data_IF_986976172086
#
_entry.id   IF_986976172086
#
_cell.length_a   1.000
_cell.length_b   1.000
_cell.length_c   1.000
_cell.angle_alpha   90.00
_cell.angle_beta   90.00
_cell.angle_gamma   90.00
#
_symmetry.space_group_name_H-M   'P 1'
#
loop_
_entity.id
_entity.type
_entity.pdbx_description
1 polymer ?
#
# COMPACT_ATOMS: atom_id res chain seq x y z
N UNK A 1 43.17 -20.18 4.83
CA UNK A 1 42.36 -19.91 4.10
C UNK A 1 41.14 -19.65 4.66
N UNK A 2 40.41 -18.30 4.76
CA UNK A 2 39.51 -18.09 6.04
C UNK A 2 38.16 -18.57 5.15
N UNK A 3 37.67 -19.54 5.54
CA UNK A 3 36.18 -19.92 5.08
C UNK A 3 35.53 -18.53 5.56
N UNK A 4 35.18 -17.50 4.12
CA UNK A 4 33.60 -16.70 4.82
C UNK A 4 32.65 -17.48 5.28
N UNK A 5 32.42 -17.02 6.98
CA UNK A 5 31.21 -17.59 7.57
C UNK A 5 30.44 -16.56 7.09
N UNK A 6 29.64 -17.24 5.99
CA UNK A 6 28.18 -15.99 5.41
C UNK A 6 27.51 -15.95 6.69
N UNK A 7 27.53 -14.22 7.02
CA UNK A 7 26.75 -13.91 7.99
C UNK A 7 25.52 -14.03 7.95
N UNK A 8 24.64 -14.91 8.46
CA UNK A 8 23.13 -15.09 8.75
C UNK A 8 22.57 -14.03 8.87
N UNK A 9 21.72 -13.94 8.16
CA UNK A 9 20.58 -12.51 7.75
C UNK A 9 19.98 -12.52 8.65
N UNK A 10 20.44 -11.53 9.52
CA UNK A 10 19.69 -11.04 10.83
C UNK A 10 18.68 -9.96 10.50
N UNK A 11 17.41 -10.48 10.45
CA UNK A 11 16.43 -9.43 10.47
C UNK A 11 16.15 -8.32 11.73
N UNK A 12 16.53 -6.94 11.46
CA UNK A 12 16.60 -6.40 12.33
C UNK A 12 14.97 -5.12 12.82
N UNK A 13 14.39 -5.46 11.77
CA UNK A 13 13.25 -4.61 11.23
C UNK A 13 12.23 -5.06 10.57
N UNK A 14 10.75 -4.55 10.57
CA UNK A 14 9.80 -4.46 9.87
C UNK A 14 9.55 -3.69 9.34
N UNK A 15 9.34 -3.09 8.30
CA UNK A 15 8.67 -2.07 7.73
C UNK A 15 7.46 -2.26 6.34
N UNK A 16 6.35 -1.36 6.89
CA UNK A 16 4.89 -1.66 6.16
C UNK A 16 4.69 -0.72 4.87
N UNK A 17 4.02 -0.73 4.30
CA UNK A 17 3.10 0.04 3.42
C UNK A 17 2.31 0.36 4.49
N UNK A 18 1.13 1.41 4.31
CA UNK A 18 0.18 1.99 5.04
C UNK A 18 -1.48 1.67 4.51
N UNK A 19 -1.66 1.72 3.23
CA UNK A 19 -2.73 1.57 2.32
C UNK A 19 -3.43 0.00 2.12
N UNK A 20 -3.96 -0.83 2.26
CA UNK A 20 -4.87 -1.57 2.01
C UNK A 20 -3.74 -2.83 2.85
N UNK A 21 -2.46 -2.12 3.75
CA UNK A 21 -1.73 -3.12 4.64
C UNK A 21 -2.02 -3.12 5.92
N UNK A 22 -1.43 -1.55 6.84
CA UNK A 22 -1.90 -1.51 8.26
C UNK A 22 -3.42 -0.83 8.28
N UNK A 23 -3.59 0.02 7.26
CA UNK A 23 -4.80 1.07 7.45
C UNK A 23 -5.99 0.83 5.94
N UNK A 24 -7.22 1.15 5.43
CA UNK A 24 -7.75 1.19 4.74
C UNK A 24 -8.68 2.22 4.62
N UNK A 25 -9.06 2.81 4.34
CA UNK A 25 -10.25 3.86 3.92
C UNK A 25 -11.76 3.38 4.61
N UNK A 26 -12.08 4.43 5.31
CA UNK A 26 -13.66 4.75 6.48
C UNK A 26 -14.45 5.60 6.31
N UNK A 27 -15.56 5.35 5.57
CA UNK A 27 -16.48 4.74 5.73
C UNK A 27 -15.25 3.84 4.47
N UNK A 28 -16.11 2.63 3.45
CA UNK A 28 -14.93 1.47 2.54
C UNK A 28 -15.40 2.44 1.40
N UNK A 29 -14.27 2.43 0.41
CA UNK A 29 -14.37 3.53 -0.64
C UNK A 29 -15.17 2.58 -1.81
N UNK A 30 -15.51 1.43 -1.56
CA UNK A 30 -16.86 1.10 -2.39
C UNK A 30 -18.19 1.71 -1.67
N UNK A 31 -18.43 2.08 -0.26
CA UNK A 31 -19.37 2.47 -0.08
C UNK A 31 -19.87 3.78 -0.15
N UNK A 32 -18.49 4.34 -0.48
CA UNK A 32 -18.78 5.76 -1.05
C UNK A 32 -18.83 5.73 -2.34
N UNK A 33 -18.31 4.87 -3.06
CA UNK A 33 -18.43 5.04 -5.02
C UNK A 33 -20.10 4.41 -4.98
N UNK A 34 -21.22 3.54 -4.14
CA UNK A 34 -21.84 3.29 -4.60
C UNK A 34 -23.08 4.61 -4.30
N UNK A 35 -22.87 5.18 -2.73
CA UNK A 35 -23.76 6.50 -2.29
C UNK A 35 -23.42 7.92 -3.41
N UNK A 36 -22.29 7.74 -4.25
CA UNK A 36 -21.90 8.72 -4.89
C UNK A 36 -22.46 8.63 -6.77
N UNK A 37 -22.38 6.95 -6.83
CA UNK A 37 -23.10 7.17 -8.21
C UNK A 37 -24.43 7.24 -7.88
N UNK A 38 -25.51 6.61 -7.07
CA UNK A 38 -26.96 6.63 -6.83
C UNK A 38 -27.37 8.42 -7.15
N UNK A 39 -26.21 9.47 -6.76
CA UNK A 39 -26.75 10.54 -6.93
C UNK A 39 -26.94 10.78 -9.12
N UNK A 40 -26.20 10.07 -9.10
CA UNK A 40 -26.02 10.12 -10.81
C UNK A 40 -27.29 9.56 -11.22
N UNK A 41 -28.24 8.70 -10.43
CA UNK A 41 -29.16 7.65 -10.91
C UNK A 41 -28.44 6.47 -11.50
N UNK A 42 -26.96 6.05 -11.08
CA UNK A 42 -26.67 4.69 -11.55
C UNK A 42 -26.74 3.83 -10.45
N UNK A 43 -27.28 2.46 -10.40
CA UNK A 43 -26.80 1.46 -9.71
C UNK A 43 -25.54 1.21 -9.73
N UNK A 44 -24.36 0.39 -8.54
CA UNK A 44 -23.58 -0.73 -9.21
C UNK A 44 -23.83 -2.08 -8.52
N UNK A 45 -23.51 -2.62 -9.35
CA UNK A 45 -23.97 -4.05 -8.77
C UNK A 45 -22.43 -4.59 -7.51
N UNK A 46 -22.90 -4.79 -6.46
CA UNK A 46 -22.17 -4.66 -5.17
C UNK A 46 -20.82 -5.83 -5.38
N UNK A 47 -21.84 -6.55 -6.04
CA UNK A 47 -20.92 -8.05 -6.28
C UNK A 47 -19.17 -8.00 -7.34
N UNK A 48 -19.19 -7.07 -8.23
CA UNK A 48 -18.16 -6.48 -9.44
C UNK A 48 -17.53 -5.30 -8.80
N UNK A 49 -18.30 -4.35 -7.65
CA UNK A 49 -17.47 -3.43 -7.53
C UNK A 49 -15.65 -3.45 -6.88
N UNK A 50 -15.31 -4.36 -6.52
CA UNK A 50 -14.00 -4.88 -5.98
C UNK A 50 -13.63 -4.73 -7.38
N UNK A 51 -14.17 -5.89 -8.13
CA UNK A 51 -13.11 -6.92 -9.26
C UNK A 51 -12.95 -5.52 -10.16
N UNK A 52 -13.78 -4.26 -10.47
CA UNK A 52 -14.05 -3.36 -11.32
C UNK A 52 -12.66 -2.52 -10.76
N UNK A 53 -12.68 -2.27 -9.51
CA UNK A 53 -11.18 -1.44 -8.24
C UNK A 53 -10.34 -2.45 -8.80
N UNK A 54 -9.86 -3.65 -8.89
CA UNK A 54 -8.75 -4.26 -10.08
C UNK A 54 -8.55 -3.79 -10.33
N UNK A 55 -9.55 -3.98 -11.92
CA UNK A 55 -9.15 -3.29 -13.32
C UNK A 55 -8.54 -2.10 -13.32
N UNK A 56 -9.06 -0.64 -12.12
CA UNK A 56 -9.22 0.17 -12.24
C UNK A 56 -7.44 0.60 -11.79
N UNK A 57 -7.36 -0.08 -10.97
CA UNK A 57 -5.56 0.22 -10.09
C UNK A 57 -5.00 -0.36 -11.07
N UNK A 58 -5.09 -1.53 -11.82
CA UNK A 58 -4.35 -1.92 -13.03
C UNK A 58 -3.74 -0.78 -13.94
N UNK A 59 -4.64 -0.36 -14.22
CA UNK A 59 -4.76 1.24 -15.49
C UNK A 59 -4.23 2.40 -14.32
N UNK A 60 -4.23 2.37 -13.27
CA UNK A 60 -3.59 3.39 -12.29
C UNK A 60 -1.30 3.17 -12.45
N UNK A 61 -1.68 1.48 -11.97
CA UNK A 61 -0.19 0.75 -11.72
C UNK A 61 0.11 1.34 -13.38
N UNK A 62 -0.41 0.94 -14.36
CA UNK A 62 -0.05 1.45 -15.63
C UNK A 62 0.55 2.77 -15.86
N UNK A 63 -0.17 3.47 -15.69
CA UNK A 63 -0.43 4.95 -15.65
C UNK A 63 1.39 5.29 -15.16
N UNK A 64 1.58 4.86 -13.78
CA UNK A 64 2.39 5.21 -12.96
C UNK A 64 3.97 4.92 -12.95
N UNK A 65 3.83 3.75 -13.89
CA UNK A 65 5.25 2.94 -14.63
C UNK A 65 5.93 3.39 -15.62
N UNK A 66 4.73 3.76 -16.76
CA UNK A 66 5.18 5.15 -17.65
C UNK A 66 5.44 6.50 -17.23
N UNK A 67 4.42 7.28 -16.75
CA UNK A 67 4.64 8.79 -16.62
C UNK A 67 4.05 8.94 -14.99
N UNK A 68 4.69 9.21 -13.60
CA UNK A 68 4.00 9.60 -12.40
C UNK A 68 3.04 10.15 -12.75
N UNK A 69 1.41 9.70 -11.94
CA UNK A 69 0.11 11.17 -11.96
C UNK A 69 0.44 11.82 -10.92
N UNK A 70 1.33 12.14 -9.77
CA UNK A 70 2.04 13.14 -9.20
C UNK A 70 2.36 14.18 -9.75
N UNK A 71 3.05 14.18 -11.40
CA UNK A 71 3.72 14.68 -12.23
C UNK A 71 2.92 15.43 -12.80
N UNK A 72 1.71 14.80 -13.46
CA UNK A 72 0.94 15.81 -14.08
C UNK A 72 0.40 16.80 -13.35
N UNK A 73 -0.09 17.61 -14.20
CA UNK A 73 -0.97 19.03 -13.84
C UNK A 73 -2.54 18.43 -13.35
N UNK A 74 -3.53 19.55 -13.25
CA UNK A 74 -4.51 19.35 -12.69
C UNK A 74 -5.68 19.16 -13.36
N UNK A 75 -5.18 19.60 -14.91
CA UNK A 75 -6.22 19.16 -16.30
C UNK A 75 -6.05 17.21 -16.74
N UNK A 76 -4.23 17.08 -16.65
CA UNK A 76 -4.40 15.43 -16.96
C UNK A 76 -4.30 14.62 -15.89
N UNK A 77 -4.32 14.86 -14.79
CA UNK A 77 -5.16 14.52 -13.21
C UNK A 77 -6.25 14.37 -13.84
N UNK A 78 -7.29 15.17 -13.95
CA UNK A 78 -8.90 15.05 -13.80
C UNK A 78 -8.68 14.30 -15.31
N UNK A 79 -8.51 14.45 -16.09
CA UNK A 79 -8.58 13.42 -17.61
C UNK A 79 -8.11 12.14 -16.78
N UNK A 80 -7.30 12.07 -16.52
CA UNK A 80 -6.99 10.27 -15.87
C UNK A 80 -7.64 10.12 -14.91
N UNK A 81 -8.50 10.43 -14.64
CA UNK A 81 -9.08 9.95 -13.26
C UNK A 81 -10.64 9.80 -13.80
N UNK A 82 -10.82 10.81 -14.94
CA UNK A 82 -12.13 10.41 -15.65
C UNK A 82 -12.29 8.46 -16.33
N UNK A 83 -10.98 8.86 -16.79
CA UNK A 83 -11.23 7.26 -17.34
C UNK A 83 -10.95 5.97 -16.24
N UNK A 84 -10.63 6.52 -15.12
CA UNK A 84 -10.39 5.50 -13.87
C UNK A 84 -11.87 5.10 -13.46
N UNK A 85 -12.70 6.69 -12.82
CA UNK A 85 -13.66 6.41 -12.67
C UNK A 85 -14.31 6.05 -13.46
N UNK A 86 -14.37 5.62 -14.59
CA UNK A 86 -15.33 5.09 -16.11
C UNK A 86 -15.19 3.77 -16.28
N UNK A 87 -13.87 3.21 -15.63
CA UNK A 87 -13.45 1.46 -15.36
C UNK A 87 -14.24 1.28 -14.19
N UNK A 88 -14.36 1.77 -13.24
CA UNK A 88 -15.01 1.51 -12.30
C UNK A 88 -16.62 1.24 -12.34
N UNK A 89 -17.36 2.55 -13.07
CA UNK A 89 -19.00 2.48 -13.16
C UNK A 89 -18.71 1.49 -14.61
N UNK A 90 -18.10 1.29 -15.58
CA UNK A 90 -17.85 0.32 -16.63
C UNK A 90 -18.40 -0.84 -16.37
N UNK A 91 -17.68 -1.82 -15.49
CA UNK A 91 -17.09 -2.91 -14.51
C UNK A 91 -17.97 -3.06 -13.76
N UNK A 92 -18.95 -2.36 -13.11
CA UNK A 92 -19.68 -2.42 -12.31
C UNK A 92 -21.35 -2.72 -12.37
N UNK A 93 -21.33 -2.98 -13.95
CA UNK A 93 -22.92 -3.54 -14.35
C UNK A 93 -23.49 -1.87 -14.98
N UNK A 94 -22.92 -0.80 -15.21
CA UNK A 94 -23.56 0.12 -15.99
C UNK A 94 -22.51 0.78 -16.82
N UNK A 95 -22.56 1.39 -18.04
CA UNK A 95 -22.10 2.18 -18.65
C UNK A 95 -22.26 3.51 -18.92
N UNK A 96 -20.99 4.47 -18.54
CA UNK A 96 -21.58 5.77 -19.29
C UNK A 96 -20.60 6.16 -19.84
N UNK A 97 -21.02 7.55 -20.46
CA UNK A 97 -19.74 8.50 -20.84
C UNK A 97 -18.42 9.21 -20.16
N UNK A 98 -17.20 9.82 -20.57
CA UNK A 98 -15.96 9.96 -19.71
C UNK A 98 -16.42 11.42 -18.65
N UNK A 99 -17.57 12.11 -19.79
CA UNK A 99 -18.12 13.35 -19.14
C UNK A 99 -19.00 13.04 -17.60
N UNK A 100 -19.83 12.30 -17.57
CA UNK A 100 -20.30 11.53 -16.22
C UNK A 100 -19.44 11.24 -15.38
N UNK A 101 -18.64 10.25 -16.09
CA UNK A 101 -17.67 9.70 -15.14
C UNK A 101 -16.62 10.93 -14.36
N UNK A 102 -16.45 12.20 -15.18
CA UNK A 102 -15.77 12.85 -14.71
C UNK A 102 -16.56 13.74 -13.40
N UNK A 103 -17.79 14.07 -13.96
CA UNK A 103 -18.46 14.10 -12.67
C UNK A 103 -18.87 13.84 -11.70
N UNK A 104 -18.55 12.59 -11.69
CA UNK A 104 -18.76 11.39 -10.63
C UNK A 104 -17.48 11.12 -9.91
N UNK A 105 -16.41 11.41 -10.26
CA UNK A 105 -15.12 11.55 -9.79
C UNK A 105 -14.74 12.72 -8.77
N UNK A 106 -14.88 13.85 -9.74
CA UNK A 106 -15.46 15.27 -9.10
C UNK A 106 -16.14 15.12 -7.83
N UNK A 107 -17.57 14.62 -7.15
CA UNK A 107 -18.23 14.45 -6.55
C UNK A 107 -17.80 13.08 -5.22
N UNK A 108 -16.82 12.44 -5.86
CA UNK A 108 -16.03 11.47 -5.35
C UNK A 108 -15.12 11.97 -4.71
N UNK A 109 -14.07 13.14 -4.97
CA UNK A 109 -13.42 14.02 -4.22
C UNK A 109 -13.83 14.80 -3.26
N UNK A 110 -14.93 14.98 -2.96
CA UNK A 110 -15.80 16.03 -1.98
C UNK A 110 -16.21 15.27 -1.03
N UNK A 111 -16.25 13.78 -1.23
CA UNK A 111 -16.89 13.29 0.15
C UNK A 111 -15.55 13.02 1.22
N UNK A 112 -16.07 12.96 2.67
CA UNK A 112 -15.45 12.89 3.56
C UNK A 112 -15.27 11.22 3.73
N UNK A 113 -13.45 10.88 3.82
CA UNK A 113 -13.06 9.47 4.74
C UNK A 113 -11.52 10.14 5.84
N UNK A 114 -11.56 8.84 6.39
CA UNK A 114 -10.73 8.72 7.34
C UNK A 114 -10.23 7.48 6.93
N UNK A 115 -8.85 6.92 7.76
CA UNK A 115 -8.08 5.94 7.70
C UNK A 115 -8.21 5.28 8.78
N UNK A 116 -8.66 3.88 8.73
CA UNK A 116 -9.15 3.06 10.04
C UNK A 116 -8.00 1.77 9.96
N UNK A 117 -7.24 1.51 10.90
CA UNK A 117 -6.20 0.40 10.95
C UNK A 117 -7.00 -0.88 10.86
N UNK A 118 -6.35 -1.61 10.22
CA UNK A 118 -7.17 -3.03 10.60
C UNK A 118 -6.74 -4.25 11.89
N UNK A 119 -7.85 -4.56 11.56
CA UNK A 119 -7.80 -5.03 13.30
C UNK A 119 -6.72 -6.12 13.90
N UNK A 120 -6.47 -7.13 13.12
CA UNK A 120 -4.61 -7.42 13.03
C UNK A 120 -3.76 -6.96 13.38
N UNK A 121 -3.53 -5.36 13.51
CA UNK A 121 -2.35 -4.48 13.52
C UNK A 121 -1.65 -4.64 14.94
N UNK A 122 -2.70 -4.11 15.90
CA UNK A 122 -2.07 -4.20 16.86
C UNK A 122 -1.60 -5.79 17.74
N UNK A 123 -2.15 -6.57 17.04
CA UNK A 123 -1.62 -8.08 17.45
C UNK A 123 -0.32 -7.60 17.14
N UNK A 124 -0.12 -7.83 15.94
CA UNK A 124 0.80 -8.13 15.01
C UNK A 124 2.57 -6.76 15.34
N UNK A 125 2.12 -6.07 15.77
CA UNK A 125 2.89 -4.71 15.95
C UNK A 125 3.49 -5.41 17.57
N UNK A 126 2.74 -6.13 18.12
CA UNK A 126 2.93 -5.88 19.81
C UNK A 126 4.01 -7.66 19.92
N UNK A 127 3.59 -8.57 18.77
CA UNK A 127 4.53 -9.80 18.60
C UNK A 127 5.53 -9.72 17.91
N UNK A 128 5.88 -8.40 17.32
CA UNK A 128 7.19 -8.02 16.48
C UNK A 128 8.20 -7.09 17.21
N UNK A 129 7.58 -6.36 18.18
CA UNK A 129 7.90 -5.45 19.32
C UNK A 129 8.61 -6.46 20.09
N UNK A 130 8.45 -7.46 20.38
CA UNK A 130 8.57 -8.21 21.75
C UNK A 130 9.68 -9.42 20.88
N UNK A 131 9.39 -9.04 20.12
CA UNK A 131 10.92 -9.76 19.13
C UNK A 131 12.55 -8.93 18.92
N UNK A 132 12.17 -7.59 19.52
CA UNK A 132 12.88 -6.52 19.53
C UNK A 132 12.94 -5.86 18.05
N UNK A 133 12.30 -5.88 17.26
CA UNK A 133 11.92 -5.41 15.99
C UNK A 133 11.87 -4.23 15.30
N UNK A 134 12.66 -3.20 14.85
CA UNK A 134 12.19 -2.10 14.90
C UNK A 134 11.12 -2.08 13.73
N UNK A 135 10.48 -0.78 13.84
CA UNK A 135 9.01 -1.08 12.65
C UNK A 135 9.07 0.31 12.32
N UNK A 136 8.83 0.17 11.14
CA UNK A 136 8.75 1.36 10.01
C UNK A 136 7.66 1.45 9.06
N UNK A 137 6.99 2.48 8.66
CA UNK A 137 6.19 2.47 7.58
C UNK A 137 6.98 3.16 6.83
N UNK A 138 6.50 2.51 5.47
CA UNK A 138 6.88 3.58 4.06
C UNK A 138 5.82 3.93 3.12
N UNK A 139 5.20 4.38 3.11
CA UNK A 139 4.13 5.17 1.95
C UNK A 139 4.07 5.95 0.78
N UNK A 140 3.57 5.71 -0.30
CA UNK A 140 3.18 7.12 -1.14
C UNK A 140 2.00 7.83 -0.64
N UNK A 141 2.32 8.41 -0.27
CA UNK A 141 1.33 9.71 0.43
C UNK A 141 1.91 11.02 0.68
N UNK A 142 1.02 12.24 0.30
CA UNK A 142 1.39 13.87 -0.26
C UNK A 142 0.82 13.64 1.70
N UNK A 143 1.44 13.57 2.07
CA UNK A 143 1.34 14.10 3.63
C UNK A 143 2.12 13.74 4.91
N UNK A 144 2.96 14.52 5.23
CA UNK A 144 4.42 14.08 6.08
C UNK A 144 3.97 12.64 7.42
N UNK A 145 4.90 11.79 7.77
CA UNK A 145 4.90 11.23 8.05
C UNK A 145 4.40 10.90 9.74
N UNK A 146 5.01 12.05 9.96
CA UNK A 146 4.43 12.08 11.60
C UNK A 146 2.69 12.44 12.06
N UNK A 147 2.63 13.72 10.69
CA UNK A 147 0.71 13.81 10.84
C UNK A 147 0.39 12.24 9.74
N UNK A 148 0.04 11.66 9.48
CA UNK A 148 0.01 10.82 9.09
C UNK A 148 -0.37 9.70 9.95
N UNK A 149 0.94 9.27 10.75
CA UNK A 149 1.39 8.38 11.99
C UNK A 149 0.32 9.20 13.27
N UNK A 150 0.26 10.11 13.45
CA UNK A 150 -0.96 10.59 14.77
C UNK A 150 -2.45 10.90 14.38
N UNK A 151 -2.83 10.69 12.82
CA UNK A 151 -4.22 10.88 12.20
C UNK A 151 -4.67 8.83 12.59
N UNK A 152 -3.71 8.43 12.15
CA UNK A 152 -3.81 7.04 12.27
C UNK A 152 -4.13 6.34 14.09
N UNK A 153 -3.52 7.46 14.80
CA UNK A 153 -3.17 7.01 16.07
C UNK A 153 -1.98 5.68 16.49
N UNK A 154 -1.62 5.82 15.83
CA UNK A 154 -0.25 4.67 15.59
C UNK A 154 1.25 5.19 16.04
N UNK A 155 1.62 6.56 15.90
CA UNK A 155 2.83 7.52 16.33
C UNK A 155 3.57 6.51 17.51
N UNK A 156 3.05 5.69 18.57
CA UNK A 156 3.86 5.42 19.71
C UNK A 156 3.87 3.85 18.96
N UNK A 157 3.43 3.42 18.06
CA UNK A 157 4.16 1.96 17.94
C UNK A 157 5.36 1.88 16.91
N UNK A 158 5.48 2.91 15.88
CA UNK A 158 6.31 2.92 15.21
C UNK A 158 7.64 3.99 15.35
N UNK A 159 9.23 3.02 15.25
CA UNK A 159 10.14 3.89 15.05
C UNK A 159 10.22 5.18 14.10
N UNK A 160 9.69 4.68 12.60
CA UNK A 160 9.88 5.26 11.96
C UNK A 160 8.94 5.34 10.68
N UNK A 161 8.31 6.71 10.16
CA UNK A 161 7.22 6.46 9.44
C UNK A 161 7.69 7.80 8.56
N UNK A 162 7.63 7.13 7.02
CA UNK A 162 8.55 7.81 5.71
C UNK A 162 7.05 7.55 5.05
N UNK A 163 7.32 9.19 4.33
CA UNK A 163 6.14 9.16 3.24
C UNK A 163 7.02 9.59 1.87
N UNK A 164 6.40 9.61 0.48
CA UNK A 164 6.78 10.47 -0.59
C UNK A 164 6.82 11.72 -0.41
N UNK A 165 5.83 12.39 0.31
CA UNK A 165 5.74 13.80 0.70
C UNK A 165 7.48 14.00 1.60
N UNK A 166 8.13 12.99 2.74
CA UNK A 166 8.92 12.99 3.57
C UNK A 166 10.07 13.22 2.31
N UNK A 167 10.31 11.99 1.70
CA UNK A 167 11.39 11.54 1.23
C UNK A 167 11.56 12.16 -0.40
N UNK A 168 10.53 13.12 -1.27
CA UNK A 168 10.35 13.23 -2.46
C UNK A 168 10.44 12.60 -3.53
N UNK A 169 10.79 10.89 -3.08
CA UNK A 169 10.10 9.44 -3.88
C UNK A 169 9.03 8.54 -3.42
N UNK A 170 8.68 8.35 -4.34
CA UNK A 170 7.85 7.52 -4.55
C UNK A 170 8.27 5.87 -5.07
N UNK A 171 7.29 4.84 -4.34
CA UNK A 171 7.62 3.35 -4.58
C UNK A 171 6.80 3.46 -6.31
N UNK A 172 7.15 2.42 -6.91
CA UNK A 172 8.33 1.75 -7.24
C UNK A 172 9.96 2.13 -6.85
N UNK A 173 9.87 3.55 -6.77
CA UNK A 173 11.12 3.96 -6.93
C UNK A 173 12.41 3.47 -5.35
N UNK A 174 13.47 2.73 -5.93
CA UNK A 174 13.82 2.27 -5.03
C UNK A 174 14.53 3.20 -3.94
N UNK A 175 14.88 4.70 -4.73
CA UNK A 175 15.01 5.40 -3.97
C UNK A 175 14.42 5.48 -2.64
N UNK A 176 13.23 5.63 -2.75
CA UNK A 176 12.42 6.21 -1.10
C UNK A 176 12.75 4.77 -0.26
N UNK A 177 13.47 3.38 -0.45
CA UNK A 177 13.59 2.60 0.57
C UNK A 177 14.79 2.76 0.92
N UNK A 178 15.92 3.12 0.26
CA UNK A 178 17.37 3.57 0.07
C UNK A 178 17.39 4.51 0.99
N UNK A 179 16.95 5.94 1.37
CA UNK A 179 16.54 7.11 1.69
C UNK A 179 15.99 6.56 3.16
N UNK A 180 14.91 5.82 3.20
CA UNK A 180 14.46 5.22 4.39
C UNK A 180 15.11 4.45 5.24
N UNK A 181 16.09 3.79 4.71
CA UNK A 181 17.30 2.90 5.30
C UNK A 181 18.34 3.69 5.90
N UNK A 182 18.74 4.28 5.14
CA UNK A 182 19.68 5.12 5.53
C UNK A 182 19.25 5.98 6.57
N UNK A 183 18.80 6.75 6.97
CA UNK A 183 17.75 6.97 7.66
C UNK A 183 18.23 6.45 9.38
N UNK A 184 17.23 5.23 9.01
CA UNK A 184 17.64 4.58 9.69
C UNK A 184 18.82 3.44 10.19
N UNK A 185 19.35 3.92 9.80
CA UNK A 185 20.97 3.12 9.76
C UNK A 185 20.68 1.61 9.65
N UNK A 186 20.66 1.11 8.73
CA UNK A 186 19.74 -0.05 8.75
C UNK A 186 20.64 -0.66 7.23
N UNK A 187 20.92 -1.82 6.71
CA UNK A 187 21.23 -2.45 5.85
C UNK A 187 19.83 -3.35 5.04
N UNK A 188 19.76 -3.00 3.54
CA UNK A 188 18.95 -3.94 2.73
C UNK A 188 18.61 -5.20 3.51
N UNK A 189 19.50 -6.27 3.90
CA UNK A 189 19.71 -7.41 4.30
C UNK A 189 19.04 -7.46 5.62
N UNK A 190 18.66 -6.80 6.27
CA UNK A 190 18.70 -6.47 7.80
C UNK A 190 16.75 -6.39 8.12
N UNK A 191 16.35 -6.03 6.79
CA UNK A 191 14.87 -5.56 6.84
C UNK A 191 13.63 -6.39 5.57
N UNK A 192 12.57 -6.50 6.32
CA UNK A 192 11.68 -6.64 5.91
C UNK A 192 10.87 -6.35 5.33
N UNK A 193 9.97 -6.21 4.32
CA UNK A 193 9.15 -4.86 3.86
C UNK A 193 7.72 -5.79 3.24
N UNK A 194 6.82 -5.10 4.00
CA UNK A 194 5.16 -5.75 3.79
C UNK A 194 4.15 -4.91 3.16
N UNK A 195 4.39 -5.27 1.58
CA UNK A 195 2.62 -4.22 1.31
C UNK A 195 1.87 -5.33 0.54
N UNK A 196 0.81 -4.53 0.39
CA UNK A 196 -0.06 -5.01 -0.68
C UNK A 196 -0.34 -5.21 -1.95
N UNK A 197 1.14 -4.11 -2.78
CA UNK A 197 0.98 -4.50 -3.98
C UNK A 197 2.25 -4.95 -4.54
N UNK A 198 2.08 -5.37 -5.96
CA UNK A 198 3.23 -6.23 -6.55
C UNK A 198 4.04 -5.28 -6.97
N UNK A 199 3.89 -4.27 -7.80
CA UNK A 199 4.74 -3.37 -8.69
C UNK A 199 5.09 -2.70 -7.84
N UNK A 200 4.72 -1.73 -6.50
CA UNK A 200 5.35 -0.79 -5.75
C UNK A 200 5.75 -1.05 -4.82
N UNK A 201 5.08 -2.02 -4.31
CA UNK A 201 6.35 -2.65 -3.06
C UNK A 201 6.72 -3.67 -2.85
N UNK A 202 6.20 -4.91 -3.88
CA UNK A 202 7.30 -6.18 -3.77
C UNK A 202 8.33 -5.77 -4.69
N UNK A 203 8.15 -5.64 -6.56
CA UNK A 203 9.21 -5.47 -6.80
C UNK A 203 10.34 -4.03 -6.54
N UNK A 204 9.25 -2.82 -6.13
CA UNK A 204 10.06 -1.68 -5.42
C UNK A 204 11.02 -2.39 -4.41
N UNK A 205 10.66 -3.18 -3.42
CA UNK A 205 11.42 -3.67 -1.97
C UNK A 205 12.69 -4.93 -2.89
N UNK A 206 12.10 -5.30 -4.13
CA UNK A 206 13.22 -6.52 -4.71
C UNK A 206 14.57 -5.10 -4.87
N UNK A 207 13.75 -4.00 -6.38
CA UNK A 207 15.21 -3.43 -6.64
C UNK A 207 15.92 -2.61 -5.60
N UNK A 208 15.50 -2.67 -4.26
CA UNK A 208 16.36 -2.27 -2.99
C UNK A 208 17.11 -3.15 -2.38
N UNK A 209 17.17 -4.57 -2.61
CA UNK A 209 17.45 -5.61 -1.86
C UNK A 209 16.91 -5.92 -0.92
N UNK A 210 15.72 -5.28 -0.55
CA UNK A 210 15.09 -5.89 0.93
C UNK A 210 14.31 -7.27 0.56
N UNK A 211 14.13 -7.61 1.83
CA UNK A 211 13.11 -8.81 1.75
C UNK A 211 12.02 -8.25 1.38
N UNK A 212 10.66 -8.61 0.42
CA UNK A 212 8.93 -8.01 0.41
C UNK A 212 8.49 -9.23 1.27
N UNK A 213 7.35 -9.23 1.54
CA UNK A 213 6.67 -10.22 1.67
C UNK A 213 5.11 -9.79 1.03
N UNK A 214 4.31 -10.30 0.58
CA UNK A 214 3.30 -10.00 -0.16
C UNK A 214 1.74 -9.99 0.76
N UNK A 215 0.93 -9.02 0.90
CA UNK A 215 -0.19 -8.94 2.00
C UNK A 215 -0.94 -9.17 1.11
N UNK A 216 -1.64 -9.82 0.75
CA UNK A 216 -2.73 -10.01 -0.21
C UNK A 216 -4.38 -9.46 0.55
N UNK A 217 -4.76 -9.12 1.44
CA UNK A 217 -5.81 -9.14 1.86
C UNK A 217 -7.26 -9.32 1.31
N UNK A 218 -7.27 -8.98 -0.51
CA UNK A 218 -8.53 -9.25 -0.98
C UNK A 218 -8.18 -10.14 -2.24
N UNK A 219 -7.58 -10.77 -1.54
CA UNK A 219 -6.83 -11.98 -3.07
C UNK A 219 -7.20 -11.35 -4.44
N UNK A 220 -6.41 -10.44 -4.53
CA UNK A 220 -6.08 -9.47 -5.61
C UNK A 220 -4.50 -10.42 -6.90
N UNK A 221 -3.96 -11.57 -6.23
CA UNK A 221 -2.98 -12.32 -6.07
C UNK A 221 -2.79 -13.33 -6.41
N UNK A 222 -4.20 -14.23 -6.37
CA UNK A 222 -4.22 -15.34 -6.09
C UNK A 222 -3.36 -16.27 -6.70
N UNK A 223 -2.54 -16.12 -7.98
CA UNK A 223 -1.52 -16.69 -8.52
C UNK A 223 -0.18 -16.43 -8.72
N UNK A 224 -0.16 -15.82 -7.78
CA UNK A 224 1.40 -15.31 -7.22
C UNK A 224 2.10 -15.57 -5.96
N UNK A 225 3.57 -16.50 -6.80
CA UNK A 225 4.09 -17.11 -5.85
C UNK A 225 5.54 -16.57 -6.01
N UNK A 226 6.02 -15.56 -6.59
CA UNK A 226 7.14 -14.82 -6.47
C UNK A 226 7.63 -14.64 -5.52
N UNK A 227 6.94 -14.73 -4.16
CA UNK A 227 7.42 -14.10 -2.91
C UNK A 227 6.56 -14.55 -1.50
N UNK A 228 6.88 -14.87 -0.40
CA UNK A 228 5.89 -14.87 0.47
C UNK A 228 4.98 -14.47 0.86
N UNK A 229 3.47 -14.51 0.50
CA UNK A 229 2.09 -14.35 0.28
C UNK A 229 1.37 -14.61 1.91
N UNK A 230 0.96 -13.29 2.32
CA UNK A 230 -0.36 -13.64 3.46
C UNK A 230 -1.08 -12.89 3.38
N UNK A 231 -2.44 -13.13 3.55
CA UNK A 231 -3.90 -12.97 3.39
C UNK A 231 -4.31 -11.76 4.91
N UNK A 232 -3.41 -12.22 5.98
CA UNK A 232 -3.50 -11.11 7.23
C UNK A 232 -2.01 -10.87 7.87
N UNK A 233 -2.64 -10.27 9.13
CA UNK A 233 -0.88 -9.82 9.71
C UNK A 233 -1.33 -10.52 10.75
N UNK A 234 -1.84 -11.86 10.99
CA UNK A 234 -1.50 -12.77 12.31
C UNK A 234 -0.60 -13.90 11.46
N UNK A 235 -0.36 -14.09 10.46
CA UNK A 235 0.18 -14.87 10.07
C UNK A 235 2.09 -14.29 9.84
N UNK A 236 1.95 -13.06 9.84
CA UNK A 236 3.49 -12.49 10.09
C UNK A 236 4.36 -13.20 11.23
N UNK A 237 3.89 -13.29 12.26
CA UNK A 237 4.23 -13.85 13.85
C UNK A 237 5.17 -14.95 13.34
N UNK A 238 4.98 -16.18 12.89
CA UNK A 238 5.37 -16.87 12.70
C UNK A 238 6.48 -17.44 11.71
N UNK A 239 6.42 -16.33 10.20
CA UNK A 239 7.12 -16.23 9.61
C UNK A 239 8.61 -15.29 9.96
N UNK A 240 8.10 -14.06 10.62
CA UNK A 240 9.01 -13.11 10.85
C UNK A 240 10.35 -14.29 12.45
N UNK A 241 9.66 -14.69 12.91
CA UNK A 241 10.31 -15.57 14.01
C UNK A 241 11.11 -16.70 13.27
N UNK A 242 11.29 -17.42 12.20
CA UNK A 242 11.69 -18.15 11.29
C UNK A 242 12.70 -17.57 10.84
N UNK A 243 12.55 -15.76 10.31
CA UNK A 243 13.18 -15.00 10.03
C UNK A 243 14.17 -14.65 10.47
N UNK A 244 14.58 -14.52 11.50
CA UNK A 244 15.43 -13.76 13.06
C UNK A 244 16.29 -14.54 13.35
N UNK A 245 15.79 -15.84 13.22
CA UNK A 245 16.75 -17.04 13.68
C UNK A 245 16.01 -17.87 15.06
N UNK A 246 15.59 -18.99 14.86
CA UNK A 246 15.74 -19.85 16.03
C UNK A 246 17.06 -19.82 16.47
N UNK A 247 16.71 -19.45 18.13
CA UNK A 247 18.15 -19.76 18.96
C UNK A 247 18.05 -20.73 19.22
#
# INVERSE_FOLDING_TARGET
MNILISKQKVIKAVFFDIYGTIADFFPPKEEIQINVAEKFNITLDKDKILDAYKLANNFLVKQNSIFPIRKMNDEEKLNFFSKYEKIIIDNSGSNIDVDVAKNIWVEITKQNYDLKIFPDLIQCINDLRDMGLILGLISNINMSGKKIAEKLGVSKYFNYVFTSEDLGYEKPNKMIFEKSLDIAKLTPSEVVFIGDQVESDILGAKNANILPILLDRYNNYENYSEVIKINDLFQLQEIIKNLVGSK
#
